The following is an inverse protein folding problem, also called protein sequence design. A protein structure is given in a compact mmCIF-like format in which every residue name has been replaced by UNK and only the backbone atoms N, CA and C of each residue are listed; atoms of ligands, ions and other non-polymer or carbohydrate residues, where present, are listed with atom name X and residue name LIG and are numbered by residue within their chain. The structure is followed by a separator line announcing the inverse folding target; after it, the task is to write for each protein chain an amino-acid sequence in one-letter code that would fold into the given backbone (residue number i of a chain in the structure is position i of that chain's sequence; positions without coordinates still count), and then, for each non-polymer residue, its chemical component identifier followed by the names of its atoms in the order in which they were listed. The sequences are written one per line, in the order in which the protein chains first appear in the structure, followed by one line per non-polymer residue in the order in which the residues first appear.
data_IF_303968186119
#
_entry.id   IF_303968186119
#
_cell.length_a   1.000
_cell.length_b   1.000
_cell.length_c   1.000
_cell.angle_alpha   90.00
_cell.angle_beta   90.00
_cell.angle_gamma   90.00
#
_symmetry.space_group_name_H-M   'P 1'
#
loop_
_entity.id
_entity.type
_entity.pdbx_description
1 polymer ?
#
# COMPACT_ATOMS: atom_id res chain seq x y z
N UNK A 1 -7.52 9.40 3.81
CA UNK A 1 -7.26 9.44 2.09
C UNK A 1 -6.91 11.07 1.90
N UNK A 2 -6.13 11.10 0.98
CA UNK A 2 -6.02 12.84 0.30
C UNK A 2 -6.54 12.81 -1.07
N UNK A 3 -7.07 14.04 -1.53
CA UNK A 3 -7.55 14.11 -2.69
C UNK A 3 -7.62 15.29 -3.11
N UNK A 4 -7.49 15.97 -4.26
CA UNK A 4 -7.49 17.33 -4.71
C UNK A 4 -9.02 17.89 -4.82
N UNK A 5 -9.04 18.76 -4.78
CA UNK A 5 -10.44 19.40 -4.83
C UNK A 5 -11.20 19.28 -5.75
N UNK A 6 -10.85 18.68 -7.01
CA UNK A 6 -11.61 18.01 -8.29
C UNK A 6 -11.21 16.82 -8.31
N UNK A 7 -11.10 16.07 -7.45
CA UNK A 7 -11.14 14.61 -7.19
C UNK A 7 -10.31 13.59 -7.51
N UNK A 8 -8.84 14.17 -7.88
CA UNK A 8 -7.49 13.43 -8.22
C UNK A 8 -7.12 12.93 -6.71
N UNK A 9 -6.91 11.94 -6.55
CA UNK A 9 -6.06 11.08 -5.53
C UNK A 9 -4.74 10.73 -5.99
N UNK A 10 -4.39 10.43 -7.24
CA UNK A 10 -3.11 11.23 -7.85
C UNK A 10 -2.81 11.43 -9.23
N UNK A 11 -1.94 12.24 -9.52
CA UNK A 11 -2.04 12.58 -11.11
C UNK A 11 -1.56 11.19 -12.06
N UNK A 12 -1.77 11.32 -13.07
CA UNK A 12 -1.96 9.93 -14.55
C UNK A 12 -0.65 9.83 -14.06
N UNK A 13 0.41 10.43 -13.66
CA UNK A 13 1.88 9.95 -13.55
C UNK A 13 2.04 9.24 -11.62
N UNK A 14 1.11 9.37 -11.05
CA UNK A 14 1.44 8.76 -9.77
C UNK A 14 1.88 10.06 -9.05
N UNK A 15 2.06 11.03 -9.52
CA UNK A 15 2.68 12.53 -8.70
C UNK A 15 1.51 13.13 -7.56
N UNK A 16 2.00 12.62 -6.07
CA UNK A 16 1.19 12.93 -5.29
C UNK A 16 1.69 14.43 -4.38
N UNK A 17 2.30 15.54 -4.70
CA UNK A 17 2.81 16.72 -4.17
C UNK A 17 2.01 17.77 -3.75
N UNK A 18 0.69 17.63 -4.03
CA UNK A 18 -0.44 18.15 -3.48
C UNK A 18 -0.34 17.42 -1.80
N UNK A 19 -0.51 16.41 -1.86
CA UNK A 19 -0.04 15.55 0.04
C UNK A 19 0.81 16.30 0.77
N UNK A 20 0.56 17.00 2.05
CA UNK A 20 0.91 17.21 3.08
C UNK A 20 1.90 16.80 3.60
N UNK A 21 3.15 17.19 4.27
CA UNK A 21 3.81 16.01 5.61
C UNK A 21 2.57 15.66 6.61
N UNK A 22 1.74 16.84 6.38
CA UNK A 22 0.82 16.11 7.80
C UNK A 22 -0.36 15.40 7.57
N UNK A 23 -0.16 15.35 6.23
CA UNK A 23 -1.26 14.46 5.73
C UNK A 23 -0.56 12.96 5.43
N UNK A 24 0.48 12.87 5.42
CA UNK A 24 1.38 11.99 5.40
C UNK A 24 1.57 11.49 6.48
N UNK A 25 2.06 11.92 8.03
CA UNK A 25 2.44 11.70 9.14
C UNK A 25 1.21 11.18 9.83
N UNK A 26 -0.28 11.73 9.43
CA UNK A 26 -1.25 11.66 9.80
C UNK A 26 -1.79 9.41 9.28
N UNK A 27 -1.39 9.83 8.10
CA UNK A 27 -1.31 8.37 7.38
C UNK A 27 -0.72 7.12 7.98
N UNK A 28 0.98 7.89 8.12
CA UNK A 28 1.21 6.67 8.71
C UNK A 28 0.94 6.16 9.85
N UNK A 29 0.66 6.88 11.05
CA UNK A 29 0.02 6.50 11.46
C UNK A 29 -0.95 5.77 12.16
N UNK A 30 -2.03 5.80 11.25
CA UNK A 30 -3.29 5.39 11.11
C UNK A 30 -2.90 4.30 10.57
N UNK A 31 -2.35 3.95 9.28
CA UNK A 31 -1.74 2.94 8.67
C UNK A 31 -0.44 1.64 9.77
N UNK A 32 -0.14 2.39 10.44
CA UNK A 32 1.01 1.71 11.89
C UNK A 32 -0.46 0.76 12.71
N UNK A 33 -1.50 1.85 13.33
CA UNK A 33 -2.50 1.40 14.00
C UNK A 33 -3.18 -0.14 13.32
N UNK A 34 -3.37 0.10 12.34
CA UNK A 34 -4.22 -0.88 11.11
C UNK A 34 -3.51 -2.20 11.15
N UNK A 35 -2.17 -2.06 11.00
CA UNK A 35 -1.14 -3.69 11.03
C UNK A 35 -1.03 -4.11 9.95
N UNK A 36 -1.79 -3.87 8.88
CA UNK A 36 -1.88 -4.64 7.84
C UNK A 36 -1.85 -3.22 6.55
N UNK A 37 -1.13 -3.25 5.37
CA UNK A 37 -1.25 -2.14 4.33
C UNK A 37 -1.38 -3.01 2.95
N UNK A 38 -2.71 -2.97 2.23
CA UNK A 38 -3.14 -3.21 0.71
C UNK A 38 -2.77 -2.72 -0.03
N UNK A 39 -2.04 -2.68 -1.20
CA UNK A 39 -2.00 -1.86 -2.27
C UNK A 39 -1.61 -2.43 -3.32
N UNK A 40 -1.79 -1.57 -4.32
CA UNK A 40 -1.82 -2.09 -5.94
C UNK A 40 -0.44 -1.99 -6.65
N UNK A 41 -0.25 -3.12 -7.60
CA UNK A 41 1.38 -2.65 -8.33
C UNK A 41 2.09 -1.51 -8.53
N UNK A 42 1.41 -0.93 -8.84
CA UNK A 42 1.75 0.75 -9.52
C UNK A 42 2.36 1.46 -8.08
N UNK A 43 1.35 1.66 -6.77
CA UNK A 43 1.66 2.04 -6.00
C UNK A 43 3.00 1.57 -5.02
N UNK A 44 3.26 0.27 -4.94
CA UNK A 44 4.30 -0.70 -4.42
C UNK A 44 5.68 -0.39 -5.40
N UNK A 45 5.72 -0.03 -7.12
CA UNK A 45 6.37 0.38 -7.93
C UNK A 45 7.12 1.96 -7.11
N UNK A 46 5.87 2.74 -6.73
CA UNK A 46 6.09 4.13 -6.29
C UNK A 46 6.99 3.71 -5.09
N UNK A 47 6.53 3.10 -3.40
CA UNK A 47 7.11 3.02 -2.75
C UNK A 47 8.40 2.17 -2.78
N UNK A 48 8.73 1.52 -3.50
CA UNK A 48 9.89 0.78 -3.66
C UNK A 48 10.85 1.59 -4.42
N UNK A 49 10.19 2.71 -5.48
CA UNK A 49 11.83 3.55 -5.91
C UNK A 49 12.06 4.52 -4.94
N UNK A 50 10.92 4.52 -4.23
CA UNK A 50 10.81 6.15 -2.96
C UNK A 50 11.99 5.29 -1.78
N UNK A 51 11.86 3.79 -1.88
CA UNK A 51 12.56 3.38 -0.18
C UNK A 51 11.85 3.17 0.56
N UNK A 52 10.57 3.60 0.80
CA UNK A 52 9.19 3.42 1.50
C UNK A 52 8.99 1.68 1.74
N UNK A 53 9.28 0.80 0.70
CA UNK A 53 8.76 -0.47 0.83
C UNK A 53 9.82 -1.77 1.03
N UNK A 54 9.77 -2.14 1.92
CA UNK A 54 8.49 -3.02 2.97
C UNK A 54 8.29 -1.85 4.08
N UNK A 55 6.86 -1.81 4.43
CA UNK A 55 6.95 -1.05 5.52
C UNK A 55 6.67 -2.05 6.80
N UNK A 56 7.88 -2.06 7.61
CA UNK A 56 8.28 -3.00 8.12
C UNK A 56 7.69 -3.68 9.47
N UNK A 57 6.65 -2.48 9.93
CA UNK A 57 6.35 -2.41 10.83
C UNK A 57 4.61 -2.96 10.59
N UNK A 58 3.93 -3.56 9.45
CA UNK A 58 2.71 -3.25 8.74
C UNK A 58 2.81 -5.05 8.17
N UNK A 59 1.80 -5.58 8.01
CA UNK A 59 1.80 -6.87 7.22
C UNK A 59 1.49 -5.98 6.07
N UNK A 60 2.32 -6.63 4.42
CA UNK A 60 2.20 -5.67 3.18
C UNK A 60 1.76 -6.68 2.43
N UNK A 61 0.49 -6.42 1.54
CA UNK A 61 -0.41 -6.90 0.52
C UNK A 61 0.33 -6.05 -0.64
N UNK A 62 0.78 -6.80 -1.69
CA UNK A 62 0.69 -6.07 -2.63
C UNK A 62 -0.08 -7.08 -3.89
N UNK A 63 -1.13 -5.70 -4.48
CA UNK A 63 -2.21 -6.74 -5.66
C UNK A 63 -1.84 -6.69 -6.86
N UNK A 64 -1.23 -8.06 -7.21
CA UNK A 64 -0.85 -7.91 -8.75
C UNK A 64 -0.73 -9.46 -9.36
N UNK A 65 -1.42 -9.15 -10.33
CA UNK A 65 -1.46 -10.43 -11.32
C UNK A 65 0.05 -10.74 -12.08
N UNK A 66 1.07 -9.59 -12.13
CA UNK A 66 2.46 -9.85 -12.42
C UNK A 66 3.10 -10.93 -11.16
N UNK A 67 4.00 -12.09 -12.09
CA UNK A 67 4.63 -12.72 -10.76
C UNK A 67 5.85 -11.92 -10.44
N UNK A 68 5.97 -11.59 -9.38
CA UNK A 68 7.28 -11.03 -8.62
C UNK A 68 7.70 -11.63 -7.76
N UNK A 69 8.74 -11.99 -7.69
CA UNK A 69 9.59 -12.83 -6.34
C UNK A 69 9.55 -12.27 -5.16
N UNK A 70 9.48 -12.82 -4.22
CA UNK A 70 8.67 -12.00 -2.90
C UNK A 70 10.63 -12.05 -2.30
N UNK A 71 10.95 -11.13 -1.80
CA UNK A 71 12.72 -10.74 -1.53
C UNK A 71 12.55 -10.03 0.08
N UNK A 72 11.19 -9.80 0.71
CA UNK A 72 11.32 -8.96 1.72
C UNK A 72 10.78 -10.11 3.09
N UNK A 73 10.64 -11.49 2.61
CA UNK A 73 9.96 -12.73 3.91
C UNK A 73 8.59 -12.57 4.16
N UNK A 74 8.23 -13.20 5.18
CA UNK A 74 6.77 -13.55 5.55
C UNK A 74 5.86 -12.16 5.66
N UNK A 75 6.86 -11.31 5.84
CA UNK A 75 5.88 -9.85 6.31
C UNK A 75 5.00 -9.64 4.69
N UNK A 76 5.86 -9.69 3.73
CA UNK A 76 5.20 -9.48 2.64
C UNK A 76 4.21 -10.18 1.96
N UNK A 77 3.39 -10.17 0.80
CA UNK A 77 2.64 -10.92 0.03
C UNK A 77 2.55 -10.45 -1.32
N UNK A 78 2.68 -11.15 -2.25
CA UNK A 78 2.16 -10.82 -3.98
C UNK A 78 0.83 -11.32 -4.19
N UNK A 79 -0.24 -11.23 -4.06
CA UNK A 79 -1.69 -12.07 -4.68
C UNK A 79 -2.52 -11.15 -5.89
N UNK A 80 -3.14 -12.32 -6.65
CA UNK A 80 -3.69 -11.68 -7.76
C UNK A 80 -5.40 -12.00 -7.36
N UNK A 81 -5.19 -12.61 -6.30
CA UNK A 81 -6.93 -12.57 -5.71
C UNK A 81 -7.29 -11.25 -5.77
N UNK A 82 -8.73 -11.09 -5.59
CA UNK A 82 -9.77 -9.69 -5.28
C UNK A 82 -10.05 -9.55 -4.15
N UNK A 83 -9.63 -7.37 -4.12
CA UNK A 83 -9.60 -6.88 -2.71
C UNK A 83 -10.42 -7.40 -1.59
N UNK A 84 -11.58 -8.45 -2.05
CA UNK A 84 -12.56 -9.23 -1.11
C UNK A 84 -12.01 -10.36 -0.52
N UNK A 85 -11.21 -11.33 -1.78
CA UNK A 85 -10.67 -12.52 -0.88
C UNK A 85 -9.45 -11.68 -0.27
N UNK A 86 -8.52 -10.67 -0.51
CA UNK A 86 -7.54 -10.12 0.55
C UNK A 86 -8.23 -10.14 2.22
N UNK A 87 -9.12 -9.20 1.85
CA UNK A 87 -10.20 -9.19 3.38
C UNK A 87 -10.34 -10.80 4.18
N UNK A 88 -11.18 -11.15 3.36
CA UNK A 88 -11.04 -12.72 4.32
C UNK A 88 -9.92 -13.53 4.73
N UNK A 89 -9.06 -13.62 3.69
CA UNK A 89 -7.43 -14.07 4.11
C UNK A 89 -6.75 -13.52 5.67
N UNK A 90 -6.86 -11.70 5.50
CA UNK A 90 -6.56 -11.01 6.84
C UNK A 90 -7.38 -11.51 7.79
N UNK A 91 -8.10 -11.61 7.78
CA UNK A 91 -9.54 -11.62 8.56
C UNK A 91 -9.04 -13.73 9.71
N UNK A 92 -8.62 -14.05 8.84
CA UNK A 92 -8.27 -15.44 9.18
C UNK A 92 -6.82 -15.06 10.32
N UNK A 93 -6.12 -14.37 10.32
CA UNK A 93 -4.42 -14.01 10.45
C UNK A 93 -4.94 -13.31 12.14
N UNK A 94 -5.69 -13.11 12.46
CA UNK A 94 -6.13 -12.80 14.31
C UNK A 94 -6.63 -13.89 14.47
#
# INVERSE_FOLDING_TARGET
MAITANGYIAKEDGNTSFVSDASWNSWDKLSRGAGNLITGRKTFKIDLADGNFPYLDRFNVVMTSQKIENKWGNKVIFTDISPKEVLEVLAKKV
#
